data_IF_415173485021
#
_entry.id   IF_415173485021
#
_cell.length_a   1.000
_cell.length_b   1.000
_cell.length_c   1.000
_cell.angle_alpha   90.00
_cell.angle_beta   90.00
_cell.angle_gamma   90.00
#
_symmetry.space_group_name_H-M   'P 1'
#
loop_
_entity.id
_entity.type
_entity.pdbx_description
1 polymer ?
#
# COMPACT_ATOMS: atom_id res chain seq x y z
N UNK A 1 12.25 1.13 10.93
CA UNK A 1 11.46 0.09 10.75
C UNK A 1 10.23 0.55 11.95
N UNK A 2 9.01 0.50 11.07
CA UNK A 2 7.49 1.27 12.03
C UNK A 2 7.14 -0.46 12.44
N UNK A 3 7.16 -0.85 13.48
CA UNK A 3 6.31 -2.33 13.47
C UNK A 3 4.78 -2.19 13.26
N UNK A 4 3.99 -2.88 12.64
CA UNK A 4 2.45 -2.87 12.02
C UNK A 4 1.76 -4.00 12.70
N UNK A 5 1.07 -3.39 13.56
CA UNK A 5 0.53 -4.61 13.99
C UNK A 5 -1.01 -5.03 12.94
N UNK A 6 -0.87 -6.41 12.40
CA UNK A 6 -1.59 -7.22 11.66
C UNK A 6 -3.19 -7.36 12.43
N UNK A 7 -3.97 -6.31 12.26
CA UNK A 7 -5.10 -6.71 13.08
C UNK A 7 -5.99 -8.08 11.88
N UNK A 8 -6.10 -8.91 11.99
CA UNK A 8 -7.56 -10.30 11.53
C UNK A 8 -8.55 -9.88 12.04
N UNK A 9 -9.86 -9.50 11.44
CA UNK A 9 -11.16 -9.59 11.58
C UNK A 9 -11.50 -11.38 11.96
N UNK A 10 -12.69 -11.74 12.85
CA UNK A 10 -13.16 -12.98 12.72
C UNK A 10 -13.13 -13.74 11.89
N UNK A 11 -12.28 -14.67 11.97
CA UNK A 11 -11.76 -15.90 10.56
C UNK A 11 -10.51 -15.73 10.19
N UNK A 12 -9.59 -14.54 10.27
CA UNK A 12 -8.47 -14.74 9.68
C UNK A 12 -7.60 -14.62 10.82
N UNK A 13 -6.29 -14.99 10.39
CA UNK A 13 -4.53 -14.36 10.90
C UNK A 13 -4.60 -13.55 12.18
N UNK A 14 -5.03 -14.07 13.36
CA UNK A 14 -5.03 -12.86 14.98
C UNK A 14 -3.44 -12.33 15.05
N UNK A 15 -3.23 -11.52 14.30
CA UNK A 15 -1.83 -11.52 14.94
C UNK A 15 -1.82 -11.09 16.70
N UNK A 16 -1.61 -12.11 17.28
CA UNK A 16 -1.73 -12.13 18.55
C UNK A 16 -0.33 -10.89 19.69
N UNK A 17 -0.78 -10.53 20.92
CA UNK A 17 0.63 -9.84 21.16
C UNK A 17 1.58 -10.69 21.32
N UNK A 18 1.38 -12.45 21.28
CA UNK A 18 2.46 -12.91 22.04
C UNK A 18 3.33 -13.30 20.54
N UNK A 19 2.90 -13.75 19.13
CA UNK A 19 3.03 -13.54 18.01
C UNK A 19 2.84 -12.83 16.87
N UNK A 20 3.37 -12.12 16.71
CA UNK A 20 3.32 -10.39 15.78
C UNK A 20 4.15 -11.05 14.37
N UNK A 21 3.76 -11.18 13.49
CA UNK A 21 3.81 -11.26 12.26
C UNK A 21 4.80 -9.91 12.03
N UNK A 22 6.26 -10.34 11.24
CA UNK A 22 7.19 -9.59 10.99
C UNK A 22 6.51 -8.51 10.02
N UNK A 23 5.56 -7.78 10.02
CA UNK A 23 5.42 -6.45 9.07
C UNK A 23 5.52 -5.47 9.66
N UNK A 24 6.06 -4.45 8.32
CA UNK A 24 6.82 -2.90 9.15
C UNK A 24 6.62 -2.09 7.93
N UNK A 25 6.38 -0.65 8.39
CA UNK A 25 6.71 0.32 7.41
C UNK A 25 7.87 0.83 7.66
N UNK A 26 8.57 1.38 6.11
CA UNK A 26 9.83 2.55 6.68
C UNK A 26 9.53 3.51 6.01
N UNK A 27 9.01 4.46 6.83
CA UNK A 27 8.14 6.03 6.22
C UNK A 27 6.89 6.15 6.81
N UNK A 28 6.52 7.38 6.96
CA UNK A 28 4.88 7.49 7.30
C UNK A 28 3.78 7.34 6.84
N UNK A 29 3.05 6.45 6.75
CA UNK A 29 2.08 5.88 6.02
C UNK A 29 0.61 6.95 6.11
N UNK A 30 0.64 7.64 5.41
CA UNK A 30 -0.63 9.00 5.32
C UNK A 30 -1.90 8.10 5.72
N UNK A 31 -2.25 6.53 5.24
CA UNK A 31 -3.80 5.84 5.32
C UNK A 31 -3.61 5.03 7.19
N UNK A 32 -2.33 5.20 7.21
CA UNK A 32 -2.24 4.56 8.97
C UNK A 32 -1.91 5.78 9.80
N UNK A 33 -1.06 6.50 9.81
CA UNK A 33 -0.04 7.70 10.87
C UNK A 33 -1.02 8.35 10.85
N UNK A 34 -1.99 9.59 9.60
CA UNK A 34 -2.54 10.20 9.43
C UNK A 34 -4.23 10.35 10.01
N UNK A 35 -4.13 9.09 10.18
CA UNK A 35 -5.72 8.71 10.67
C UNK A 35 -5.55 9.43 12.46
N UNK A 36 -4.58 8.58 12.84
CA UNK A 36 -4.71 8.60 14.64
C UNK A 36 -4.58 10.05 14.79
N UNK A 37 -3.38 10.78 14.77
CA UNK A 37 -3.27 12.22 14.94
C UNK A 37 -2.44 13.36 14.05
N UNK A 38 -3.50 13.99 13.45
CA UNK A 38 -2.70 14.57 12.12
C UNK A 38 -2.18 15.93 12.48
N UNK A 39 -1.53 16.31 13.96
CA UNK A 39 -0.67 17.13 14.23
C UNK A 39 0.26 16.54 14.40
N UNK A 40 0.49 14.73 14.97
CA UNK A 40 1.69 14.45 15.24
C UNK A 40 2.34 13.65 14.02
N UNK A 41 1.09 13.38 12.83
CA UNK A 41 1.91 12.91 11.77
C UNK A 41 2.54 14.49 10.79
N UNK A 42 1.96 15.48 10.54
CA UNK A 42 2.69 16.58 10.02
C UNK A 42 4.12 16.84 10.61
N UNK A 43 3.85 16.83 12.19
CA UNK A 43 5.16 17.02 12.86
C UNK A 43 6.08 15.90 12.43
N UNK A 44 5.71 15.08 12.22
CA UNK A 44 6.87 14.12 11.99
C UNK A 44 7.37 13.57 10.59
N UNK A 45 6.56 13.92 9.64
CA UNK A 45 6.67 14.19 8.19
C UNK A 45 8.01 15.77 8.21
N UNK A 46 7.81 16.26 8.45
CA UNK A 46 9.23 17.24 8.59
C UNK A 46 10.37 16.59 9.18
N UNK A 47 10.21 15.84 9.84
CA UNK A 47 11.92 15.36 10.49
C UNK A 47 12.10 14.06 9.31
N UNK A 48 10.93 13.49 8.85
CA UNK A 48 11.19 11.97 8.34
C UNK A 48 11.49 12.78 6.71
N UNK A 49 10.45 13.49 5.81
CA UNK A 49 10.92 13.35 4.30
C UNK A 49 12.06 14.07 4.20
N UNK A 50 13.17 14.88 4.78
CA UNK A 50 14.45 15.26 4.53
C UNK A 50 15.28 14.21 4.66
N UNK A 51 15.23 12.95 5.57
CA UNK A 51 15.95 12.16 6.02
C UNK A 51 15.59 11.06 4.55
N UNK A 52 14.62 10.84 4.36
CA UNK A 52 14.11 10.30 3.29
C UNK A 52 14.83 10.71 1.66
N UNK A 53 14.67 11.77 1.85
CA UNK A 53 14.88 12.48 0.40
C UNK A 53 16.25 12.45 0.21
N UNK A 54 17.31 12.35 1.50
CA UNK A 54 18.84 12.03 1.38
C UNK A 54 19.19 10.76 0.83
N UNK A 55 18.01 9.32 1.50
CA UNK A 55 18.76 7.98 1.22
C UNK A 55 18.16 7.82 0.15
N UNK A 56 17.06 8.18 -0.43
CA UNK A 56 16.58 7.39 -1.24
C UNK A 56 15.89 8.52 -2.53
N UNK A 57 16.60 9.93 -2.62
CA UNK A 57 16.44 10.77 -3.42
C UNK A 57 16.33 10.38 -4.99
N UNK A 58 17.53 9.60 -5.24
CA UNK A 58 17.90 9.06 -6.76
C UNK A 58 16.68 8.32 -6.73
N UNK A 59 16.15 7.30 -5.99
CA UNK A 59 15.37 6.86 -6.45
C UNK A 59 13.82 7.14 -6.57
N UNK A 60 13.42 8.28 -5.81
CA UNK A 60 12.20 8.80 -5.99
C UNK A 60 12.41 9.54 -7.11
N UNK A 61 13.89 10.30 -8.05
CA UNK A 61 14.08 10.47 -9.54
C UNK A 61 13.57 9.89 -10.58
N UNK A 62 14.26 8.68 -10.25
CA UNK A 62 14.18 6.91 -11.17
C UNK A 62 12.48 7.10 -11.04
N UNK A 63 11.89 7.05 -9.94
CA UNK A 63 10.07 6.71 -9.88
C UNK A 63 9.38 7.94 -10.61
N UNK A 64 9.58 9.24 -10.27
CA UNK A 64 9.21 10.32 -10.88
C UNK A 64 9.22 10.32 -12.49
N UNK A 65 10.28 10.08 -13.04
CA UNK A 65 10.54 10.38 -14.09
C UNK A 65 10.30 9.26 -14.86
N UNK A 66 10.12 7.96 -14.15
CA UNK A 66 9.42 6.58 -14.64
C UNK A 66 7.42 7.19 -14.97
N UNK A 67 7.11 7.76 -14.03
CA UNK A 67 5.63 7.88 -13.83
C UNK A 67 5.46 8.92 -15.14
N UNK A 68 6.33 10.27 -15.19
CA UNK A 68 5.86 11.15 -15.91
C UNK A 68 5.90 10.76 -17.69
N UNK A 69 6.84 9.86 -17.73
CA UNK A 69 7.19 9.32 -19.45
C UNK A 69 5.69 8.48 -19.50
N UNK A 70 4.92 8.17 -18.63
CA UNK A 70 4.24 7.18 -18.73
C UNK A 70 2.81 7.93 -18.83
N UNK A 71 2.21 8.58 -17.55
CA UNK A 71 1.39 9.45 -17.31
C UNK A 71 1.21 10.77 -17.44
N UNK A 72 2.28 11.94 -17.38
CA UNK A 72 2.38 12.76 -17.70
C UNK A 72 2.76 13.47 -16.69
N UNK A 73 3.25 14.67 -15.93
CA UNK A 73 4.07 15.48 -14.91
C UNK A 73 3.52 15.24 -13.91
N UNK A 74 4.54 14.43 -12.98
CA UNK A 74 4.68 14.52 -11.52
C UNK A 74 5.71 14.69 -10.40
N UNK A 75 5.47 14.63 -9.32
CA UNK A 75 6.32 15.54 -8.15
C UNK A 75 5.94 14.59 -6.75
N UNK A 76 6.77 14.65 -6.08
CA UNK A 76 6.48 14.23 -4.59
C UNK A 76 5.84 15.62 -4.04
N UNK A 77 5.11 14.84 -3.53
CA UNK A 77 4.01 16.20 -2.39
C UNK A 77 5.22 17.02 -1.51
N UNK A 78 5.29 17.83 -1.24
CA UNK A 78 5.68 18.64 -0.31
C UNK A 78 5.39 18.31 1.40
N UNK A 79 3.97 18.49 0.89
CA UNK A 79 2.82 18.56 2.38
C UNK A 79 2.08 17.12 2.96
N UNK A 80 2.79 16.24 2.23
CA UNK A 80 2.71 14.66 2.90
C UNK A 80 4.00 13.99 3.00
N UNK A 81 3.71 12.96 3.34
CA UNK A 81 4.78 11.56 3.38
C UNK A 81 5.12 11.18 2.21
N UNK A 82 6.47 11.45 1.93
CA UNK A 82 7.06 10.69 0.96
C UNK A 82 6.70 9.42 0.78
N UNK A 83 6.58 9.06 -0.60
CA UNK A 83 6.23 7.24 -1.26
C UNK A 83 7.36 6.44 -0.11
N UNK A 84 6.54 5.78 0.53
CA UNK A 84 7.70 4.85 1.97
C UNK A 84 7.70 3.25 1.78
N UNK A 85 8.14 2.42 2.50
CA UNK A 85 8.18 0.88 2.07
C UNK A 85 7.17 0.16 2.78
N UNK A 86 7.07 -1.09 2.56
CA UNK A 86 6.04 -1.73 2.94
C UNK A 86 7.20 -3.20 3.00
N UNK A 87 7.83 -3.21 4.43
CA UNK A 87 8.28 -4.54 4.42
C UNK A 87 7.55 -5.73 5.46
N UNK A 88 7.24 -6.72 4.75
CA UNK A 88 6.99 -8.68 5.15
C UNK A 88 8.46 -9.64 5.20
N UNK A 89 8.50 -9.75 6.50
CA UNK A 89 9.32 -10.80 6.28
C UNK A 89 10.63 -10.17 8.02
N UNK A 90 11.25 -11.34 8.81
CA UNK A 90 12.26 -10.99 9.29
C UNK A 90 13.24 -9.91 9.11
N UNK A 91 13.39 -8.89 10.13
CA UNK A 91 14.31 -8.40 10.47
C UNK A 91 15.77 -8.68 10.30
N UNK A 92 16.94 -8.22 9.25
CA UNK A 92 18.35 -8.80 9.57
C UNK A 92 18.82 -9.03 10.66
N UNK A 93 19.39 -9.70 11.23
CA UNK A 93 19.88 -10.31 11.98
C UNK A 93 18.80 -10.73 13.45
N UNK A 94 17.65 -11.54 12.99
CA UNK A 94 16.51 -11.49 13.89
C UNK A 94 16.33 -13.01 13.51
N UNK A 95 15.44 -13.79 14.29
CA UNK A 95 15.13 -15.19 13.91
C UNK A 95 14.07 -15.29 13.05
N UNK A 96 13.96 -15.83 12.08
CA UNK A 96 12.35 -16.25 11.31
C UNK A 96 11.69 -16.57 12.56
N UNK A 97 10.38 -15.72 11.83
CA UNK A 97 8.47 -16.50 12.85
C UNK A 97 8.22 -17.19 11.78
N UNK A 98 7.48 -18.13 12.25
CA UNK A 98 6.98 -19.28 11.47
C UNK A 98 5.32 -18.53 11.15
N UNK A 99 4.75 -17.56 12.11
CA UNK A 99 4.14 -16.88 11.96
C UNK A 99 3.74 -15.88 10.43
N UNK A 100 5.07 -15.28 10.86
CA UNK A 100 5.28 -14.13 9.32
C UNK A 100 5.57 -15.20 8.00
N UNK A 101 5.98 -16.78 7.64
CA UNK A 101 5.98 -17.12 7.12
C UNK A 101 4.55 -17.31 6.33
N UNK A 102 3.75 -18.00 7.11
CA UNK A 102 2.60 -18.85 6.82
C UNK A 102 1.53 -16.99 6.84
N UNK A 103 1.71 -16.37 7.23
CA UNK A 103 0.67 -15.08 7.00
C UNK A 103 1.57 -14.78 5.19
N UNK A 104 2.72 -15.03 5.20
CA UNK A 104 2.87 -14.53 3.64
C UNK A 104 2.60 -15.52 2.57
N UNK A 105 2.16 -16.76 2.75
CA UNK A 105 1.43 -17.86 2.21
C UNK A 105 0.11 -17.66 1.85
N UNK A 106 -0.22 -16.94 2.53
CA UNK A 106 -1.76 -16.87 2.17
C UNK A 106 -2.15 -14.77 1.71
N UNK A 107 -3.26 -14.74 0.76
CA UNK A 107 -3.29 -13.13 0.65
C UNK A 107 -3.05 -12.49 1.59
N UNK A 108 -2.23 -11.42 1.92
CA UNK A 108 -2.35 -10.52 2.73
C UNK A 108 -3.05 -9.18 2.34
N UNK A 109 -3.35 -8.79 3.58
CA UNK A 109 -4.47 -7.39 3.43
C UNK A 109 -5.82 -8.13 3.00
N UNK A 110 -6.71 -6.79 3.41
CA UNK A 110 -7.80 -6.77 2.86
C UNK A 110 -8.01 -6.74 1.04
N UNK A 111 -9.32 -7.31 0.86
CA UNK A 111 -9.37 -6.84 -0.66
C UNK A 111 -10.08 -5.58 -0.53
N UNK A 112 -9.47 -4.79 -1.10
CA UNK A 112 -9.49 -2.97 -1.06
C UNK A 112 -9.42 -2.09 -2.74
N UNK A 113 -9.92 -1.49 -2.57
CA UNK A 113 -9.35 -0.08 -3.13
C UNK A 113 -8.76 1.38 -2.33
N UNK A 114 -8.01 1.67 -3.27
CA UNK A 114 -6.87 2.69 -2.46
C UNK A 114 -8.01 4.53 -2.35
N UNK A 115 -8.06 4.33 -1.18
CA UNK A 115 -9.37 5.83 -0.74
C UNK A 115 -8.79 6.79 -0.04
N UNK A 116 -7.24 6.56 0.01
CA UNK A 116 -6.74 7.35 1.21
C UNK A 116 -6.70 8.83 0.87
N UNK A 117 -6.94 9.09 -0.18
CA UNK A 117 -6.97 10.50 -0.51
C UNK A 117 -8.20 11.49 0.17
N UNK A 118 -9.20 10.45 0.37
CA UNK A 118 -10.47 10.89 0.66
C UNK A 118 -10.49 11.16 2.23
N UNK A 119 -9.62 10.59 2.77
CA UNK A 119 -9.45 11.17 4.11
C UNK A 119 -8.17 12.24 4.46
N UNK A 120 -8.29 13.09 4.21
CA UNK A 120 -7.09 14.05 3.55
C UNK A 120 -7.49 15.36 2.78
N UNK A 121 -8.95 15.36 2.21
CA UNK A 121 -10.05 16.54 1.69
C UNK A 121 -9.34 17.52 1.70
N UNK A 122 -9.11 18.46 3.09
CA UNK A 122 -8.68 19.56 3.76
C UNK A 122 -7.16 20.21 2.57
N UNK A 123 -6.46 18.70 2.88
CA UNK A 123 -5.22 18.91 1.98
C UNK A 123 -4.83 19.84 0.50
N UNK A 124 -5.88 19.22 -0.31
CA UNK A 124 -6.54 19.50 -1.22
C UNK A 124 -6.87 20.98 -1.74
N UNK A 125 -7.21 21.44 -0.84
CA UNK A 125 -8.05 22.82 -0.91
C UNK A 125 -6.87 23.91 -1.42
N UNK A 126 -6.07 23.50 -1.32
CA UNK A 126 -4.77 24.42 -1.80
C UNK A 126 -4.84 24.53 -3.25
N UNK A 127 -5.36 23.91 -3.78
CA UNK A 127 -5.48 23.21 -5.40
C UNK A 127 -6.62 24.08 -6.09
N UNK A 128 -5.85 24.81 -7.48
CA UNK A 128 -7.67 24.94 -8.33
C UNK A 128 -8.06 24.13 -8.55
N UNK A 129 -7.81 23.04 -9.02
CA UNK A 129 -8.25 21.89 -10.11
C UNK A 129 -7.81 20.59 -9.38
N UNK A 130 -8.70 19.50 -8.71
CA UNK A 130 -8.06 18.19 -8.07
C UNK A 130 -9.12 17.41 -9.16
N UNK A 131 -7.99 15.97 -8.84
CA UNK A 131 -8.74 14.86 -9.40
C UNK A 131 -9.10 14.13 -8.77
N UNK A 132 -10.03 13.54 -7.85
CA UNK A 132 -9.75 12.82 -7.01
C UNK A 132 -11.12 11.40 -7.55
N UNK A 133 -11.14 11.36 -8.77
CA UNK A 133 -12.00 10.49 -9.54
C UNK A 133 -11.15 8.99 -9.82
N UNK A 134 -9.68 9.64 -10.74
CA UNK A 134 -8.65 9.39 -11.30
C UNK A 134 -7.61 9.44 -10.43
N UNK A 135 -7.44 8.60 -9.08
CA UNK A 135 -6.17 8.85 -8.44
C UNK A 135 -5.22 7.32 -8.98
N UNK A 136 -3.65 7.57 -8.46
CA UNK A 136 -3.06 6.38 -8.86
C UNK A 136 -2.47 6.02 -7.58
N UNK A 137 -1.96 4.54 -7.87
CA UNK A 137 -1.36 3.97 -7.05
C UNK A 137 -0.19 3.06 -7.58
N UNK A 138 1.29 3.12 -7.22
CA UNK A 138 2.24 2.57 -7.46
C UNK A 138 2.98 1.86 -6.65
N UNK A 139 3.26 0.52 -7.20
CA UNK A 139 4.19 -0.13 -6.40
C UNK A 139 5.60 -0.54 -7.04
N UNK A 140 6.80 -0.36 -6.74
CA UNK A 140 7.83 -0.77 -6.84
C UNK A 140 8.33 -2.00 -6.53
N UNK A 141 8.61 -2.63 -6.49
CA UNK A 141 8.81 -4.01 -5.50
C UNK A 141 10.73 -4.19 -5.98
N UNK A 142 11.36 -4.11 -4.62
CA UNK A 142 12.33 -4.26 -4.31
C UNK A 142 13.63 -5.50 -4.28
N UNK A 143 12.52 -6.29 -2.86
CA UNK A 143 12.28 -7.93 -3.36
C UNK A 143 11.41 -8.33 -3.01
N UNK A 144 11.04 -9.94 -3.64
CA UNK A 144 9.80 -10.32 -3.96
C UNK A 144 10.39 -12.01 -2.76
N UNK A 145 9.77 -12.31 -2.75
CA UNK A 145 9.68 -13.84 -2.20
C UNK A 145 9.88 -14.78 -3.79
N UNK A 146 10.79 -15.83 -3.40
CA UNK A 146 11.42 -16.65 -4.36
C UNK A 146 9.86 -17.17 -5.33
N UNK A 147 8.47 -17.11 -4.84
CA UNK A 147 7.51 -17.91 -5.18
C UNK A 147 6.22 -17.23 -4.91
N UNK A 148 5.60 -16.15 -5.91
CA UNK A 148 4.83 -15.55 -6.06
C UNK A 148 4.77 -14.22 -5.27
N UNK A 149 3.99 -13.38 -4.42
CA UNK A 149 3.92 -12.43 -3.92
C UNK A 149 3.63 -10.78 -4.34
N UNK A 150 3.08 -11.46 -5.58
CA UNK A 150 2.52 -10.65 -6.93
C UNK A 150 1.32 -9.58 -6.19
N UNK A 151 0.24 -9.59 -6.95
CA UNK A 151 -0.56 -8.71 -6.39
C UNK A 151 -2.09 -9.08 -7.71
N UNK A 152 -3.18 -9.97 -6.26
CA UNK A 152 -4.30 -9.74 -7.13
C UNK A 152 -5.07 -9.19 -7.44
N UNK A 153 -5.60 -8.63 -8.63
CA UNK A 153 -6.28 -8.15 -9.14
C UNK A 153 -7.63 -8.46 -9.84
N UNK A 154 -9.06 -7.35 -9.54
CA UNK A 154 -10.53 -7.91 -10.20
C UNK A 154 -10.62 -6.99 -11.08
N UNK A 155 -11.95 -7.69 -11.86
CA UNK A 155 -12.23 -6.76 -13.34
C UNK A 155 -12.90 -5.45 -12.85
N UNK A 156 -13.91 -4.59 -13.47
CA UNK A 156 -14.49 -3.78 -13.08
C UNK A 156 -15.80 -4.37 -13.10
N UNK A 157 -16.44 -5.26 -13.31
CA UNK A 157 -17.93 -5.82 -13.10
C UNK A 157 -17.98 -6.39 -11.77
N UNK A 158 -16.60 -6.68 -11.02
CA UNK A 158 -16.08 -7.38 -9.55
C UNK A 158 -16.26 -6.17 -8.69
N UNK A 159 -15.80 -5.03 -9.41
CA UNK A 159 -15.94 -3.34 -8.87
C UNK A 159 -17.15 -2.83 -8.14
N UNK A 160 -17.98 -3.13 -9.15
CA UNK A 160 -19.12 -2.50 -8.82
C UNK A 160 -20.13 -3.09 -8.08
N UNK A 161 -19.95 -4.60 -7.69
CA UNK A 161 -20.29 -5.03 -6.53
C UNK A 161 -19.56 -4.54 -4.93
N UNK A 162 -18.51 -4.83 -5.20
CA UNK A 162 -17.75 -3.86 -4.24
C UNK A 162 -17.97 -3.15 -3.56
N UNK A 163 -17.98 -2.15 -4.43
CA UNK A 163 -18.92 -0.56 -4.30
C UNK A 163 -20.39 -0.99 -3.56
N UNK A 164 -21.03 -1.62 -4.10
CA UNK A 164 -22.74 -1.57 -3.87
C UNK A 164 -22.41 -2.17 -2.16
N UNK A 165 -21.28 -3.27 -2.40
CA UNK A 165 -21.70 -4.19 -0.73
C UNK A 165 -20.97 -2.82 -0.01
N UNK A 166 -19.37 -2.38 0.09
CA UNK A 166 -19.40 -1.03 0.63
C UNK A 166 -20.14 -0.05 0.85
N UNK A 167 -20.79 0.40 0.18
CA UNK A 167 -21.71 2.01 0.11
C UNK A 167 -22.85 1.91 1.51
N UNK A 168 -22.98 0.52 2.34
CA UNK A 168 -23.31 0.32 3.40
C UNK A 168 -22.70 0.02 4.31
N UNK A 169 -20.98 -0.25 4.30
CA UNK A 169 -20.32 0.19 5.27
C UNK A 169 -19.45 1.16 5.32
N UNK A 170 -19.40 2.39 5.60
CA UNK A 170 -19.09 3.57 5.73
C UNK A 170 -17.67 3.32 6.68
N UNK A 171 -16.82 2.44 7.02
CA UNK A 171 -15.80 2.15 8.11
C UNK A 171 -15.67 0.99 7.40
N UNK A 172 -14.43 1.00 7.08
CA UNK A 172 -13.50 -0.68 6.64
C UNK A 172 -13.41 -1.29 7.58
N UNK A 173 -14.03 -1.61 8.27
CA UNK A 173 -14.88 -3.03 9.88
C UNK A 173 -15.32 -3.88 9.46
N UNK A 174 -15.69 -4.02 8.53
CA UNK A 174 -16.55 -5.48 8.43
C UNK A 174 -16.42 -5.64 6.83
N UNK A 175 -15.49 -6.32 6.25
CA UNK A 175 -15.34 -7.17 5.08
C UNK A 175 -16.29 -8.36 5.73
N UNK A 176 -17.53 -8.58 5.13
CA UNK A 176 -17.82 -9.87 5.41
C UNK A 176 -17.13 -11.03 5.17
N UNK A 177 -16.04 -11.47 5.64
CA UNK A 177 -15.18 -12.46 4.86
C UNK A 177 -16.01 -13.82 4.65
N UNK A 178 -17.40 -14.04 4.96
CA UNK A 178 -18.03 -15.27 4.95
C UNK A 178 -18.23 -14.77 2.93
N UNK A 179 -17.98 -14.01 2.29
CA UNK A 179 -18.40 -13.46 0.98
C UNK A 179 -17.16 -14.18 -0.18
N UNK A 180 -16.18 -13.99 0.97
CA UNK A 180 -14.56 -13.99 -0.29
C UNK A 180 -15.12 -15.32 -1.08
N UNK A 181 -15.83 -16.90 -1.12
CA UNK A 181 -16.32 -17.67 -2.33
C UNK A 181 -17.22 -16.59 -3.34
N UNK A 182 -17.70 -15.48 -3.17
CA UNK A 182 -19.08 -15.04 -4.34
C UNK A 182 -18.01 -13.77 -5.28
N UNK A 183 -16.63 -13.91 -5.05
CA UNK A 183 -15.75 -13.04 -5.96
C UNK A 183 -15.07 -13.97 -6.97
N UNK A 184 -15.04 -13.09 -8.10
CA UNK A 184 -14.73 -14.40 -9.18
C UNK A 184 -13.04 -14.35 -9.06
N UNK A 185 -12.29 -15.50 -10.01
CA UNK A 185 -10.78 -15.61 -9.29
C UNK A 185 -10.55 -14.28 -9.68
N UNK A 186 -9.34 -14.04 -8.90
CA UNK A 186 -8.19 -12.60 -8.88
C UNK A 186 -7.56 -13.07 -10.26
N UNK A 187 -7.44 -11.91 -11.13
CA UNK A 187 -5.41 -11.96 -12.11
C UNK A 187 -4.73 -11.77 -11.21
N UNK A 188 -3.69 -12.73 -11.28
CA UNK A 188 -2.37 -12.31 -10.81
C UNK A 188 -1.33 -11.85 -11.56
N UNK A 189 -1.15 -10.48 -11.06
CA UNK A 189 0.08 -9.71 -11.55
C UNK A 189 1.41 -10.04 -10.69
N UNK A 190 1.90 -10.66 -11.68
CA UNK A 190 3.48 -11.39 -10.97
C UNK A 190 4.16 -9.88 -10.63
N UNK A 191 5.17 -9.70 -9.68
CA UNK A 191 5.90 -8.54 -8.95
C UNK A 191 7.27 -9.45 -9.81
N UNK A 192 8.05 -8.56 -10.06
CA UNK A 192 9.40 -8.54 -10.69
C UNK A 192 10.69 -7.60 -9.67
N UNK A 193 11.24 -7.49 -8.99
CA UNK A 193 12.30 -6.67 -8.27
C UNK A 193 12.65 -5.87 -9.56
N UNK A 194 12.16 -4.30 -9.31
CA UNK A 194 12.71 -3.53 -10.04
C UNK A 194 11.29 -3.12 -11.06
N UNK A 195 10.80 -3.82 -11.37
CA UNK A 195 9.80 -3.59 -12.04
C UNK A 195 8.48 -2.79 -11.72
N UNK A 196 8.46 -1.88 -11.92
CA UNK A 196 7.77 -1.00 -11.28
C UNK A 196 5.48 -1.10 -11.71
N UNK A 197 5.14 -1.24 -11.22
CA UNK A 197 3.37 -1.56 -11.54
C UNK A 197 2.65 -0.37 -10.98
N UNK A 198 1.45 0.40 -11.92
CA UNK A 198 0.74 1.63 -11.23
C UNK A 198 -0.32 0.95 -11.99
N UNK A 199 -1.44 1.92 -11.15
CA UNK A 199 -2.65 1.54 -11.75
C UNK A 199 -3.49 2.65 -11.07
N UNK A 200 -4.97 2.90 -11.67
CA UNK A 200 -5.68 3.50 -10.66
C UNK A 200 -6.34 3.28 -9.88
N UNK A 201 -6.22 3.92 -8.57
CA UNK A 201 -6.15 3.91 -7.24
C UNK A 201 -7.84 2.92 -6.69
N UNK A 202 -8.75 2.66 -7.67
CA UNK A 202 -9.49 2.45 -7.92
C UNK A 202 -9.65 0.81 -8.27
N UNK A 203 -8.76 0.32 -8.60
CA UNK A 203 -8.62 -0.87 -9.14
C UNK A 203 -8.91 -1.74 -7.74
N UNK A 204 -9.70 -2.63 -7.65
CA UNK A 204 -9.80 -3.76 -6.81
C UNK A 204 -9.05 -4.66 -6.15
N UNK A 205 -7.64 -4.65 -5.11
CA UNK A 205 -6.86 -5.28 -5.41
C UNK A 205 -6.58 -6.03 -4.12
N UNK A 206 -5.31 -7.18 -4.06
CA UNK A 206 -5.23 -7.81 -2.46
C UNK A 206 -3.50 -7.98 -3.30
N UNK A 207 -3.00 -8.12 -1.68
CA UNK A 207 -1.68 -8.77 -1.92
C UNK A 207 -1.74 -10.49 -2.35
N UNK A 208 -1.51 -11.00 -3.62
CA UNK A 208 -0.72 -12.02 -3.76
C UNK A 208 -0.53 -12.90 -2.62
N UNK A 209 -0.47 -14.42 -2.53
CA UNK A 209 -0.02 -14.57 -1.59
C UNK A 209 1.64 -15.49 -1.98
N UNK A 210 2.65 -15.68 -1.36
CA UNK A 210 3.66 -16.35 -1.57
C UNK A 210 3.87 -17.82 -1.85
N UNK A 211 4.43 -18.82 -2.29
CA UNK A 211 4.12 -20.11 -2.35
C UNK A 211 4.93 -20.62 -1.82
N UNK A 212 5.31 -21.84 -1.08
CA UNK A 212 6.52 -22.22 -0.49
C UNK A 212 7.96 -21.47 -0.22
N UNK A 213 7.09 -20.28 0.73
CA UNK A 213 8.02 -19.15 1.30
C UNK A 213 9.02 -20.20 1.93
N UNK A 214 10.84 -19.48 1.88
CA UNK A 214 11.31 -19.60 3.08
C UNK A 214 10.96 -18.98 3.77
N UNK A 215 12.01 -19.24 5.33
CA UNK A 215 12.14 -18.45 6.41
C UNK A 215 13.06 -17.12 6.08
N UNK A 216 13.48 -17.15 4.99
CA UNK A 216 14.56 -15.85 4.87
C UNK A 216 13.58 -14.88 3.55
N UNK A 217 12.68 -15.80 3.19
CA UNK A 217 11.94 -14.90 2.00
C UNK A 217 11.22 -13.35 2.81
N UNK A 218 11.21 -12.12 2.00
CA UNK A 218 10.65 -11.34 2.41
C UNK A 218 10.06 -10.54 0.80
N UNK A 219 9.47 -9.74 1.19
CA UNK A 219 8.72 -8.42 0.16
C UNK A 219 9.02 -7.59 0.66
N UNK A 220 9.60 -6.23 0.02
CA UNK A 220 10.22 -5.57 0.09
C UNK A 220 9.29 -4.13 -1.12
N UNK A 221 8.38 -3.56 -0.85
CA UNK A 221 8.16 -2.58 -1.74
C UNK A 221 8.15 -1.07 -1.38
N UNK A 222 8.18 -0.81 -2.76
CA UNK A 222 8.15 1.25 -2.54
C UNK A 222 7.02 1.40 -3.00
N UNK A 223 5.99 2.06 -2.08
CA UNK A 223 4.82 2.08 -2.63
C UNK A 223 3.98 3.39 -2.61
N UNK A 224 3.46 4.32 -3.00
CA UNK A 224 2.85 5.39 -3.25
C UNK A 224 1.68 5.30 -4.04
N UNK A 225 1.07 6.39 -3.56
CA UNK A 225 -0.40 7.13 -4.16
C UNK A 225 -0.34 8.97 -5.04
N UNK A 226 -1.12 8.77 -5.96
CA UNK A 226 -1.08 9.93 -6.19
C UNK A 226 -2.51 10.55 -6.52
N UNK A 227 -2.17 11.64 -6.71
CA UNK A 227 -3.29 12.82 -6.73
C UNK A 227 -3.02 13.81 -8.02
N UNK A 228 -4.27 14.38 -9.06
CA UNK A 228 -3.69 15.05 -10.38
C UNK A 228 -4.27 16.69 -9.56
N UNK A 229 -3.50 17.38 -9.73
CA UNK A 229 -3.42 18.67 -8.78
C UNK A 229 -2.83 19.59 -9.86
N UNK A 230 -3.62 20.50 -10.37
CA UNK A 230 -3.48 21.56 -11.46
C UNK A 230 -2.54 21.38 -12.42
N UNK A 231 -2.86 20.06 -12.49
CA UNK A 231 -2.51 18.83 -14.08
C UNK A 231 -1.04 18.15 -14.10
N UNK A 232 -1.13 18.67 -12.38
CA UNK A 232 0.40 17.53 -11.92
C UNK A 232 0.20 16.55 -10.76
N UNK A 233 0.55 15.47 -10.90
CA UNK A 233 0.76 14.12 -10.35
C UNK A 233 0.85 14.58 -8.83
N UNK A 234 0.83 14.95 -7.49
CA UNK A 234 1.26 14.46 -6.44
C UNK A 234 1.64 13.59 -5.60
N UNK A 235 2.73 13.06 -5.88
CA UNK A 235 2.71 11.42 -5.37
C UNK A 235 3.25 11.68 -3.43
N UNK A 236 2.57 10.35 -2.97
CA UNK A 236 3.07 10.50 -1.47
C UNK A 236 2.70 9.19 -0.97
N UNK A 237 2.90 8.76 0.39
CA UNK A 237 3.17 7.19 0.79
C UNK A 237 1.58 6.57 1.55
#
# INVERSE_FOLDING_TARGET
WIPRGIYCGEGGFTANQENPVDFYTLGVATYIDGITNLQYYYDYIKEQNPVFNDYFGNLYDYVVRALWDTIGKCQIAEFLATPGFHIFGTKPNEQPKMATKMYMEQPSATIHVDLQHEQHDFLWSHFKEVDLENTLSFTLPIQVPQNGGGLNTWEEESMKQYEIDNKYTKHMKELDYSKWGDYDEPTVVPYKAGEMFWFIGKLVHQIAPAYNADFNDRRVSLQGHGVKCDGVWQLYF
#
